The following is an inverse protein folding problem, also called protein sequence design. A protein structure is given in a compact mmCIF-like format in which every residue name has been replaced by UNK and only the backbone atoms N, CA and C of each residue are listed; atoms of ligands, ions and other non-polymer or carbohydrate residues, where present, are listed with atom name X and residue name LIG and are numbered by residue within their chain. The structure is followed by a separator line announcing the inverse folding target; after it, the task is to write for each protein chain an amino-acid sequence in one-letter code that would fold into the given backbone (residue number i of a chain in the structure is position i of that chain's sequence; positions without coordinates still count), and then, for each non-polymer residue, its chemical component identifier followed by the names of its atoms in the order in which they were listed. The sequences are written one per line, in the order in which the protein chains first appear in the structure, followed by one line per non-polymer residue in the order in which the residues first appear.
data_IF_454514172045
#
_entry.id   IF_454514172045
#
_cell.length_a   1.000
_cell.length_b   1.000
_cell.length_c   1.000
_cell.angle_alpha   90.00
_cell.angle_beta   90.00
_cell.angle_gamma   90.00
#
_symmetry.space_group_name_H-M   'P 1'
#
loop_
_entity.id
_entity.type
_entity.pdbx_description
1 polymer ?
#
# COMPACT_ATOMS: atom_id res chain seq x y z
N UNK A 1 23.93 -19.68 -10.89
CA UNK A 1 24.44 -19.77 -9.48
C UNK A 1 24.74 -18.39 -8.59
N UNK A 2 24.12 -17.62 -8.18
CA UNK A 2 24.42 -16.91 -7.09
C UNK A 2 25.02 -17.31 -6.73
N UNK A 3 26.55 -15.49 -6.16
CA UNK A 3 27.33 -15.78 -5.43
C UNK A 3 26.92 -15.30 -3.73
N UNK A 4 28.10 -15.68 -3.21
CA UNK A 4 27.28 -15.03 -1.64
C UNK A 4 26.89 -14.00 -1.56
N UNK A 5 27.19 -13.19 -2.16
CA UNK A 5 27.06 -11.26 -2.03
C UNK A 5 25.60 -11.33 -2.62
N UNK A 6 24.98 -12.25 -3.58
CA UNK A 6 23.39 -12.04 -3.26
C UNK A 6 22.90 -11.85 -1.87
N UNK A 7 22.69 -12.95 -0.89
CA UNK A 7 22.31 -13.32 0.15
C UNK A 7 22.65 -11.58 1.08
N UNK A 8 23.75 -11.33 0.88
CA UNK A 8 23.82 -10.32 1.53
C UNK A 8 23.69 -8.68 0.92
N UNK A 9 23.47 -8.92 -0.49
CA UNK A 9 22.85 -7.26 -1.07
C UNK A 9 21.31 -7.17 -1.53
N UNK A 10 20.80 -8.60 -1.64
CA UNK A 10 19.64 -8.41 -1.85
C UNK A 10 18.87 -9.55 -0.48
N UNK A 11 18.91 -9.48 0.65
CA UNK A 11 18.44 -10.54 1.38
C UNK A 11 16.99 -11.01 0.87
N UNK A 12 16.39 -10.03 1.06
CA UNK A 12 14.78 -10.03 0.73
C UNK A 12 14.45 -11.10 -0.30
N UNK A 13 14.79 -10.47 -1.53
CA UNK A 13 14.89 -11.40 -2.86
C UNK A 13 15.47 -12.96 -2.51
N UNK A 14 16.52 -13.13 -1.59
CA UNK A 14 16.77 -14.44 -1.84
C UNK A 14 16.37 -14.81 -0.92
N UNK A 15 15.81 -14.35 0.38
CA UNK A 15 14.24 -15.42 1.43
C UNK A 15 13.43 -15.69 0.62
N UNK A 16 13.00 -14.87 -0.28
CA UNK A 16 11.63 -15.04 -1.40
C UNK A 16 11.93 -16.16 -2.06
N UNK A 17 13.19 -15.97 -2.91
CA UNK A 17 13.78 -17.09 -3.98
C UNK A 17 13.28 -18.26 -3.57
N UNK A 18 14.26 -18.62 -1.82
CA UNK A 18 13.95 -19.76 -0.87
C UNK A 18 12.67 -20.02 -0.70
N UNK A 19 12.03 -19.46 -0.19
CA UNK A 19 10.45 -19.58 0.06
C UNK A 19 9.67 -20.48 -1.15
N UNK A 20 9.92 -19.64 -2.16
CA UNK A 20 9.32 -20.26 -3.78
C UNK A 20 10.12 -22.12 -3.69
N UNK A 21 10.92 -22.07 -3.33
CA UNK A 21 11.31 -23.48 -3.77
C UNK A 21 10.76 -24.43 -2.97
N UNK A 22 9.67 -25.27 -3.36
CA UNK A 22 8.92 -26.60 -2.94
C UNK A 22 9.59 -27.41 -1.96
N UNK A 23 10.58 -28.09 -2.45
CA UNK A 23 11.35 -29.08 -2.30
C UNK A 23 12.41 -28.91 -2.31
N UNK A 24 13.83 -29.83 -1.32
CA UNK A 24 15.10 -29.53 -1.78
C UNK A 24 15.46 -30.57 -2.58
N UNK A 25 14.70 -31.42 -3.60
CA UNK A 25 14.91 -31.91 -4.49
C UNK A 25 14.85 -31.23 -6.11
N UNK A 26 13.72 -30.01 -6.14
CA UNK A 26 14.16 -29.00 -7.08
C UNK A 26 15.95 -28.84 -7.30
N UNK A 27 16.12 -28.31 -6.19
CA UNK A 27 17.59 -27.86 -6.00
C UNK A 27 18.52 -29.26 -6.43
N UNK A 28 18.22 -29.88 -5.66
CA UNK A 28 19.60 -31.20 -5.50
C UNK A 28 19.80 -31.45 -7.04
N UNK A 29 18.85 -32.15 -8.21
CA UNK A 29 19.56 -32.16 -9.42
C UNK A 29 20.26 -31.58 -10.25
N UNK A 30 20.25 -30.08 -9.74
CA UNK A 30 21.61 -29.67 -10.39
C UNK A 30 22.84 -29.13 -9.27
N UNK A 31 22.58 -29.64 -7.57
CA UNK A 31 24.24 -29.72 -7.04
C UNK A 31 24.71 -30.73 -6.76
N UNK A 32 24.12 -31.70 -7.21
CA UNK A 32 24.78 -33.28 -7.81
C UNK A 32 25.42 -33.70 -8.52
N UNK A 33 25.30 -32.90 -9.86
CA UNK A 33 25.46 -33.20 -11.02
C UNK A 33 26.78 -31.93 -11.30
N UNK A 34 26.92 -31.41 -10.39
CA UNK A 34 28.28 -30.72 -10.91
C UNK A 34 29.63 -30.51 -9.63
N UNK A 35 30.70 -31.33 -9.46
CA UNK A 35 31.79 -31.68 -8.57
C UNK A 35 31.83 -30.02 -7.82
N UNK A 36 31.70 -29.43 -8.53
CA UNK A 36 32.24 -27.82 -8.10
C UNK A 36 31.01 -27.14 -7.20
N UNK A 37 29.93 -28.18 -6.74
CA UNK A 37 28.88 -27.40 -6.23
C UNK A 37 28.62 -27.59 -4.48
N UNK A 38 29.99 -27.86 -4.02
CA UNK A 38 29.80 -27.84 -2.69
C UNK A 38 30.12 -26.91 -1.52
N UNK A 39 30.83 -25.95 -2.30
CA UNK A 39 30.31 -24.52 -1.66
C UNK A 39 28.77 -24.04 -1.41
N UNK A 40 27.74 -24.12 -2.49
CA UNK A 40 26.61 -23.95 -2.86
C UNK A 40 25.71 -24.57 -2.23
N UNK A 41 25.98 -25.79 -2.05
CA UNK A 41 24.93 -26.99 -1.41
C UNK A 41 24.85 -26.45 -0.14
N UNK A 42 26.10 -26.39 0.24
CA UNK A 42 26.59 -25.46 1.57
C UNK A 42 26.00 -24.42 2.58
N UNK A 43 25.54 -23.14 0.96
CA UNK A 43 25.19 -22.00 1.24
C UNK A 43 23.64 -22.10 1.41
N UNK A 44 23.44 -22.93 0.55
CA UNK A 44 21.85 -23.14 -0.11
C UNK A 44 21.17 -23.73 1.85
N UNK A 45 22.25 -25.11 2.09
CA UNK A 45 21.65 -25.98 3.05
C UNK A 45 21.72 -24.60 4.54
N UNK A 46 22.39 -24.01 4.80
CA UNK A 46 22.84 -22.75 5.80
C UNK A 46 21.23 -21.81 5.92
N UNK A 47 20.96 -21.42 4.55
CA UNK A 47 20.24 -20.50 4.09
C UNK A 47 18.83 -21.00 4.51
N UNK A 48 18.92 -22.20 4.38
CA UNK A 48 17.10 -23.05 4.24
C UNK A 48 17.10 -23.10 6.15
N UNK A 49 18.33 -23.67 6.78
CA UNK A 49 18.00 -23.26 8.18
C UNK A 49 17.79 -21.93 9.05
N UNK A 50 18.57 -20.60 8.29
CA UNK A 50 17.98 -19.68 8.85
C UNK A 50 16.62 -18.95 8.45
N UNK A 51 16.11 -19.34 7.37
CA UNK A 51 14.26 -18.89 7.19
C UNK A 51 13.38 -20.15 7.49
N UNK A 52 14.17 -20.53 8.47
CA UNK A 52 13.10 -22.18 9.31
C UNK A 52 12.61 -23.26 8.81
N UNK A 53 13.38 -23.80 7.35
CA UNK A 53 13.20 -24.58 6.65
C UNK A 53 14.47 -25.49 7.04
N UNK A 54 14.45 -26.19 8.37
CA UNK A 54 15.53 -26.99 8.54
C UNK A 54 15.49 -28.71 8.04
N UNK A 55 14.06 -28.48 7.40
CA UNK A 55 13.62 -30.31 6.84
C UNK A 55 14.27 -30.17 5.59
N UNK A 56 14.49 -28.70 5.09
CA UNK A 56 15.05 -28.83 3.47
C UNK A 56 16.52 -28.88 3.26
N UNK A 57 17.30 -28.04 4.62
CA UNK A 57 18.78 -28.15 4.85
C UNK A 57 19.03 -29.61 5.13
N UNK A 58 18.39 -30.03 5.81
CA UNK A 58 18.61 -31.60 5.78
C UNK A 58 18.47 -32.39 5.31
N UNK A 59 17.26 -32.10 4.27
CA UNK A 59 17.79 -33.43 2.82
C UNK A 59 18.95 -32.68 1.90
N UNK A 60 19.16 -31.66 1.68
CA UNK A 60 20.56 -31.22 1.09
C UNK A 60 21.91 -32.23 1.55
N UNK A 61 21.69 -31.72 3.00
CA UNK A 61 23.37 -32.62 3.43
C UNK A 61 23.00 -33.80 3.68
N UNK A 62 21.82 -34.37 3.65
CA UNK A 62 21.74 -36.51 3.46
C UNK A 62 22.38 -37.00 2.17
N UNK A 63 21.62 -36.17 1.52
CA UNK A 63 22.00 -36.32 -0.19
C UNK A 63 23.46 -35.94 -0.35
N UNK A 64 23.97 -35.05 -0.26
CA UNK A 64 25.69 -35.29 -0.31
C UNK A 64 26.14 -36.06 0.76
N UNK A 65 25.74 -36.63 1.64
CA UNK A 65 26.21 -37.61 2.65
C UNK A 65 26.03 -39.23 2.04
N UNK A 66 25.22 -39.09 1.46
CA UNK A 66 24.88 -40.77 0.51
C UNK A 66 25.87 -40.71 -0.65
N UNK A 67 26.65 -39.33 -0.92
CA UNK A 67 27.96 -39.45 -1.77
C UNK A 67 29.29 -39.56 -1.14
N UNK A 68 29.18 -39.94 0.09
CA UNK A 68 30.43 -39.42 0.75
C UNK A 68 31.36 -38.08 1.07
N UNK A 69 30.31 -36.94 0.48
CA UNK A 69 30.56 -35.66 0.85
C UNK A 69 30.24 -35.27 2.13
N UNK A 70 30.76 -34.81 3.03
CA UNK A 70 30.29 -34.28 4.41
C UNK A 70 30.24 -32.84 3.84
N UNK A 71 28.76 -32.34 3.97
CA UNK A 71 28.40 -31.09 4.05
C UNK A 71 28.43 -30.01 5.51
N UNK A 72 29.18 -28.92 5.08
CA UNK A 72 28.45 -28.23 6.47
C UNK A 72 28.06 -26.96 6.08
N UNK A 73 26.45 -26.77 6.64
CA UNK A 73 25.65 -25.53 6.37
C UNK A 73 26.85 -24.94 7.15
N UNK A 74 26.10 -23.09 5.86
CA UNK A 74 26.69 -21.94 6.19
C UNK A 74 25.72 -21.13 5.62
N UNK A 75 25.46 -20.29 6.62
CA UNK A 75 24.43 -19.21 6.78
C UNK A 75 25.28 -17.84 6.27
N UNK A 76 24.50 -17.74 4.79
CA UNK A 76 25.06 -16.42 3.43
C UNK A 76 24.32 -15.43 4.42
N UNK A 77 23.42 -15.00 4.94
CA UNK A 77 23.03 -13.63 5.45
C UNK A 77 23.41 -12.87 6.37
N UNK A 78 23.22 -11.09 6.19
CA UNK A 78 23.93 -10.94 7.46
C UNK A 78 22.46 -10.11 8.63
N UNK A 79 21.40 -10.94 7.89
CA UNK A 79 20.42 -10.50 8.74
C UNK A 79 20.15 -11.16 10.27
N UNK A 80 19.78 -10.43 11.66
CA UNK A 80 19.98 -11.16 12.49
C UNK A 80 19.21 -12.06 12.89
N UNK A 81 17.90 -11.44 11.81
CA UNK A 81 16.39 -12.95 11.65
C UNK A 81 16.11 -13.12 10.50
N UNK A 82 14.88 -13.68 9.76
CA UNK A 82 14.30 -13.94 8.83
C UNK A 82 13.17 -12.31 8.58
N UNK A 83 12.91 -11.97 7.23
CA UNK A 83 12.14 -11.32 7.24
C UNK A 83 10.62 -11.70 6.68
N UNK A 84 10.92 -12.63 6.38
CA UNK A 84 9.30 -13.89 6.52
C UNK A 84 9.17 -15.28 7.25
N UNK A 85 7.95 -15.24 7.49
CA UNK A 85 7.58 -15.99 8.40
C UNK A 85 7.24 -17.32 7.36
N UNK A 86 7.21 -19.12 7.57
CA UNK A 86 7.39 -19.52 7.46
C UNK A 86 5.82 -19.73 6.75
N UNK A 87 5.75 -19.67 5.27
CA UNK A 87 4.76 -19.49 4.82
C UNK A 87 4.47 -21.06 3.65
N UNK A 88 2.86 -21.27 3.28
CA UNK A 88 2.95 -22.38 2.21
C UNK A 88 2.91 -20.82 0.74
N UNK A 89 2.71 -20.30 1.03
CA UNK A 89 2.74 -18.82 -0.28
C UNK A 89 4.03 -19.14 -1.20
N UNK A 90 3.69 -19.16 -2.73
CA UNK A 90 4.56 -19.43 -3.51
C UNK A 90 4.56 -18.30 -4.79
N UNK A 91 3.97 -17.11 -4.65
CA UNK A 91 3.64 -16.09 -5.58
C UNK A 91 5.07 -15.45 -4.90
N UNK A 92 6.17 -14.86 -5.94
CA UNK A 92 6.93 -13.48 -5.47
C UNK A 92 6.28 -12.24 -4.91
N UNK A 93 5.19 -11.92 -5.41
CA UNK A 93 4.65 -11.19 -5.26
C UNK A 93 4.25 -10.79 -3.63
N UNK A 94 3.49 -11.78 -3.07
CA UNK A 94 2.70 -11.97 -1.66
C UNK A 94 3.75 -12.13 -0.46
N UNK A 95 4.36 -12.95 -0.88
CA UNK A 95 6.21 -13.14 -0.16
C UNK A 95 6.92 -11.87 -0.28
N UNK A 96 6.80 -11.26 -0.93
CA UNK A 96 7.51 -9.55 -1.01
C UNK A 96 6.88 -8.48 -0.10
N UNK A 97 4.89 -8.82 -0.47
CA UNK A 97 3.89 -8.15 0.27
C UNK A 97 4.63 -7.86 1.82
N UNK A 98 4.41 -9.44 2.62
CA UNK A 98 4.67 -10.14 3.64
C UNK A 98 6.39 -9.67 4.70
N UNK A 99 6.76 -9.64 3.40
CA UNK A 99 8.61 -9.39 3.68
C UNK A 99 8.71 -8.03 4.31
N UNK A 100 8.10 -6.93 3.11
CA UNK A 100 7.86 -5.61 3.68
C UNK A 100 7.35 -5.19 4.87
N UNK A 101 6.06 -5.90 4.96
CA UNK A 101 5.09 -5.95 6.12
C UNK A 101 6.13 -5.90 7.45
N UNK A 102 6.55 -6.77 7.43
CA UNK A 102 6.82 -7.19 8.56
C UNK A 102 8.46 -6.65 9.06
N UNK A 103 8.98 -6.21 7.92
CA UNK A 103 10.70 -5.35 7.97
C UNK A 103 10.52 -4.00 8.75
N UNK A 104 9.02 -3.25 8.39
CA UNK A 104 8.90 -2.38 8.04
C UNK A 104 7.78 -1.76 9.56
N UNK A 105 7.11 -2.61 10.27
CA UNK A 105 6.28 -2.62 11.09
C UNK A 105 6.88 -1.71 12.28
N UNK A 106 7.55 -1.67 13.17
CA UNK A 106 8.87 -1.60 13.91
C UNK A 106 8.90 -0.03 13.70
N UNK A 107 9.65 0.18 12.44
CA UNK A 107 9.92 1.59 11.90
C UNK A 107 8.59 2.55 11.69
N UNK A 108 7.75 2.04 11.37
CA UNK A 108 6.14 2.71 11.31
C UNK A 108 6.03 2.76 12.91
N UNK A 109 5.58 1.98 13.88
CA UNK A 109 5.31 2.25 15.00
C UNK A 109 5.96 3.42 16.15
N UNK A 110 7.77 3.18 15.34
CA UNK A 110 8.67 4.59 16.09
C UNK A 110 8.48 5.75 15.62
N UNK A 111 7.67 6.06 14.15
CA UNK A 111 7.50 7.12 13.41
C UNK A 111 6.37 7.57 14.27
N UNK A 112 5.72 7.20 15.02
CA UNK A 112 3.86 7.69 14.70
C UNK A 112 3.53 8.52 16.29
N UNK A 113 2.84 8.85 16.60
CA UNK A 113 2.91 8.81 18.00
C UNK A 113 1.87 7.99 18.59
N UNK A 114 1.55 7.27 19.39
CA UNK A 114 0.33 6.90 20.45
C UNK A 114 -0.80 6.99 19.63
N UNK A 115 -1.32 5.87 19.30
CA UNK A 115 -3.01 6.20 18.99
C UNK A 115 -3.88 6.52 19.95
N UNK A 116 -4.54 7.41 19.45
CA UNK A 116 -5.08 8.45 21.06
C UNK A 116 -6.48 7.63 21.18
N UNK A 117 -6.93 6.10 20.87
CA UNK A 117 -7.82 5.41 20.97
C UNK A 117 -9.15 6.16 20.26
N UNK A 118 -9.95 5.10 20.58
CA UNK A 118 -11.58 5.18 20.05
C UNK A 118 -12.37 6.45 20.32
N UNK A 119 -12.89 7.25 19.83
CA UNK A 119 -13.38 8.50 20.62
C UNK A 119 -14.98 8.06 21.45
N UNK A 120 -15.42 8.11 22.31
CA UNK A 120 -17.11 7.40 22.94
C UNK A 120 -17.63 7.78 21.90
N UNK A 121 -17.39 8.98 21.18
CA UNK A 121 -18.43 10.29 20.38
C UNK A 121 -17.80 9.95 19.07
N UNK A 122 -18.84 8.87 18.31
CA UNK A 122 -18.37 8.29 16.51
C UNK A 122 -18.99 9.93 15.95
N UNK A 123 -19.91 10.30 16.40
CA UNK A 123 -20.75 11.56 15.75
C UNK A 123 -19.58 12.89 15.76
N UNK A 124 -18.86 12.84 16.82
CA UNK A 124 -18.20 13.76 16.84
C UNK A 124 -17.26 14.12 15.80
N UNK A 125 -16.51 12.70 15.83
CA UNK A 125 -15.32 12.38 15.26
C UNK A 125 -15.88 12.43 13.60
N UNK A 126 -16.77 11.82 13.27
CA UNK A 126 -17.20 12.21 11.79
C UNK A 126 -17.46 13.54 11.59
N UNK A 127 -18.24 14.56 12.02
CA UNK A 127 -18.10 15.68 12.10
C UNK A 127 -16.58 16.80 11.71
N UNK A 128 -15.99 16.31 12.37
CA UNK A 128 -14.70 16.49 11.94
C UNK A 128 -13.96 16.24 10.83
N UNK A 129 -14.05 14.97 10.51
CA UNK A 129 -13.97 14.33 9.29
C UNK A 129 -14.81 15.12 7.84
N UNK A 130 -16.01 15.12 8.50
CA UNK A 130 -16.55 16.50 7.34
C UNK A 130 -16.04 17.78 7.18
N UNK A 131 -15.46 18.53 8.11
CA UNK A 131 -15.23 19.82 8.21
C UNK A 131 -13.84 19.91 7.59
N UNK A 132 -13.33 18.82 7.45
CA UNK A 132 -11.80 18.26 6.51
C UNK A 132 -11.84 18.36 5.18
N UNK A 133 -12.86 17.85 4.93
CA UNK A 133 -13.74 17.67 3.16
C UNK A 133 -13.00 18.65 1.98
N UNK A 134 -13.47 19.88 2.33
CA UNK A 134 -13.11 20.69 1.08
C UNK A 134 -11.06 21.15 1.30
N UNK A 135 -10.92 21.14 2.40
CA UNK A 135 -9.51 20.91 2.53
C UNK A 135 -8.72 19.98 1.45
N UNK A 136 -9.63 18.50 2.05
CA UNK A 136 -8.77 17.22 1.22
C UNK A 136 -8.94 16.67 -0.21
N UNK A 137 -10.42 17.26 -0.27
CA UNK A 137 -10.62 17.45 -1.49
C UNK A 137 -9.99 18.13 -2.48
N UNK A 138 -9.99 19.77 -2.18
CA UNK A 138 -8.51 20.52 -3.15
C UNK A 138 -7.40 20.01 -3.10
N UNK A 139 -6.41 19.22 -1.91
CA UNK A 139 -5.68 18.91 -2.13
C UNK A 139 -4.98 17.27 -2.52
N UNK A 140 -6.05 16.42 -2.55
CA UNK A 140 -6.28 15.49 -2.93
C UNK A 140 -6.15 15.14 -4.73
N UNK A 141 -7.31 16.47 -5.00
CA UNK A 141 -7.44 16.74 -6.26
C UNK A 141 -6.21 17.26 -7.39
N UNK A 142 -6.11 17.79 -6.88
CA UNK A 142 -4.71 18.79 -7.18
C UNK A 142 -3.32 17.89 -7.37
N UNK A 143 -3.34 17.17 -6.15
CA UNK A 143 -1.47 16.07 -6.30
C UNK A 143 -2.12 15.30 -7.88
N UNK A 144 -3.04 15.16 -7.81
CA UNK A 144 -3.10 14.55 -8.93
C UNK A 144 -3.72 15.09 -10.38
N UNK A 145 -3.58 16.70 -10.56
CA UNK A 145 -3.23 17.10 -11.06
C UNK A 145 -4.43 18.20 -11.93
N UNK A 146 -5.53 17.60 -11.35
CA UNK A 146 -6.91 18.35 -11.60
C UNK A 146 -6.62 20.01 -10.93
N UNK A 147 -7.70 20.87 -12.11
CA UNK A 147 -7.70 22.63 -11.66
C UNK A 147 -8.76 22.90 -10.94
N UNK A 148 -9.10 22.50 -9.39
CA UNK A 148 -9.96 22.73 -8.67
C UNK A 148 -9.83 24.25 -8.19
N UNK A 149 -10.97 24.84 -7.68
CA UNK A 149 -10.96 25.62 -6.93
C UNK A 149 -11.96 25.35 -5.94
N UNK A 150 -11.91 26.12 -4.54
CA UNK A 150 -12.67 26.51 -3.41
C UNK A 150 -14.55 26.89 -3.94
N UNK A 151 -14.18 27.43 -4.82
CA UNK A 151 -15.94 27.63 -5.36
C UNK A 151 -16.60 26.47 -6.19
N UNK A 152 -15.88 25.56 -6.42
CA UNK A 152 -16.12 24.38 -7.35
C UNK A 152 -16.30 23.56 -6.28
N UNK A 153 -15.49 23.05 -5.40
CA UNK A 153 -15.60 22.34 -4.23
C UNK A 153 -16.81 22.35 -3.15
N UNK A 154 -17.01 23.57 -2.92
CA UNK A 154 -18.20 23.95 -2.50
C UNK A 154 -19.87 23.77 -3.15
N UNK A 155 -20.03 24.34 -4.26
CA UNK A 155 -20.53 23.91 -5.25
C UNK A 155 -21.21 22.68 -5.36
N UNK A 156 -20.06 21.75 -5.38
CA UNK A 156 -20.12 20.42 -5.43
C UNK A 156 -20.95 19.76 -4.30
N UNK A 157 -20.43 20.34 -2.54
CA UNK A 157 -21.06 19.93 -1.43
C UNK A 157 -22.16 20.51 -1.60
N UNK A 158 -22.78 21.79 -1.73
CA UNK A 158 -24.20 21.47 -2.00
C UNK A 158 -25.00 21.02 -2.44
N UNK A 159 -24.62 20.33 -3.50
CA UNK A 159 -25.67 19.23 -4.71
C UNK A 159 -26.53 20.08 -5.76
N UNK A 160 -25.65 21.71 -5.81
CA UNK A 160 -26.36 22.38 -7.13
C UNK A 160 -25.18 22.28 -8.27
N UNK A 161 -26.37 21.06 -8.47
CA UNK A 161 -26.08 20.54 -10.54
C UNK A 161 -26.66 22.19 -10.69
N UNK A 162 -25.63 23.36 -11.12
CA UNK A 162 -26.58 24.67 -11.05
C UNK A 162 -27.48 24.61 -12.14
N UNK A 163 -28.59 24.81 -11.45
CA UNK A 163 -29.77 25.23 -12.81
C UNK A 163 -29.79 26.53 -13.75
N UNK A 164 -28.91 27.27 -13.71
CA UNK A 164 -28.48 28.28 -14.07
C UNK A 164 -27.21 28.43 -15.19
N UNK A 165 -26.45 27.35 -14.62
CA UNK A 165 -25.32 27.38 -15.04
C UNK A 165 -24.92 27.14 -16.24
N UNK A 166 -23.73 27.22 -17.43
CA UNK A 166 -23.66 26.59 -18.57
C UNK A 166 -24.03 25.11 -18.30
N UNK A 167 -24.25 24.36 -18.85
CA UNK A 167 -24.40 23.07 -19.11
C UNK A 167 -22.72 22.26 -19.21
N UNK A 168 -22.01 22.95 -19.96
CA UNK A 168 -20.72 22.15 -20.69
C UNK A 168 -19.97 22.72 -19.23
N UNK A 169 -20.03 23.73 -18.39
CA UNK A 169 -19.44 23.73 -16.65
C UNK A 169 -18.96 22.83 -16.03
N UNK A 170 -20.41 22.17 -15.75
CA UNK A 170 -20.67 21.08 -15.20
C UNK A 170 -20.60 19.40 -15.69
N UNK A 171 -19.81 19.63 -16.88
CA UNK A 171 -19.42 18.41 -17.60
C UNK A 171 -17.89 18.35 -17.78
N UNK A 172 -17.31 19.61 -17.50
CA UNK A 172 -15.73 19.51 -17.22
C UNK A 172 -15.10 18.41 -16.83
N UNK A 173 -13.81 17.99 -17.20
CA UNK A 173 -13.09 16.42 -16.26
C UNK A 173 -13.18 17.47 -15.07
N UNK A 174 -12.39 18.35 -14.29
CA UNK A 174 -12.10 18.58 -13.37
C UNK A 174 -13.43 18.89 -12.29
N UNK A 175 -15.03 19.21 -13.16
CA UNK A 175 -16.05 19.47 -12.29
C UNK A 175 -16.24 18.10 -11.70
N UNK A 176 -16.55 17.25 -12.87
CA UNK A 176 -16.67 15.66 -12.79
C UNK A 176 -15.67 15.01 -11.65
N UNK A 177 -14.31 14.99 -11.20
CA UNK A 177 -13.28 14.70 -10.70
C UNK A 177 -13.63 15.21 -8.90
N UNK A 178 -14.71 16.20 -9.23
CA UNK A 178 -14.58 16.62 -8.20
C UNK A 178 -16.11 16.32 -7.77
N UNK A 179 -16.77 15.84 -8.07
CA UNK A 179 -18.12 15.54 -7.55
C UNK A 179 -17.99 14.05 -7.36
N UNK A 180 -16.69 12.98 -8.16
CA UNK A 180 -16.79 11.66 -8.12
C UNK A 180 -15.76 11.58 -6.63
N UNK A 181 -15.09 13.00 -6.23
CA UNK A 181 -14.44 12.73 -4.79
C UNK A 181 -15.72 12.69 -3.88
N UNK A 182 -16.24 14.06 -4.11
CA UNK A 182 -17.01 13.87 -2.92
C UNK A 182 -17.95 12.51 -2.79
N UNK A 183 -18.41 11.95 -3.82
CA UNK A 183 -19.19 10.70 -4.15
C UNK A 183 -18.48 9.83 -3.02
N UNK A 184 -17.38 9.72 -3.40
CA UNK A 184 -16.53 8.79 -2.67
C UNK A 184 -15.89 8.96 -1.25
N UNK A 185 -15.73 10.30 -1.21
CA UNK A 185 -15.74 10.99 0.75
C UNK A 185 -16.65 10.45 1.38
N UNK A 186 -17.69 10.56 0.96
CA UNK A 186 -18.94 10.08 1.80
C UNK A 186 -18.92 8.60 1.87
N UNK A 187 -18.85 8.04 1.06
CA UNK A 187 -18.57 6.75 0.55
C UNK A 187 -17.84 5.95 2.14
N UNK A 188 -16.41 6.97 1.46
CA UNK A 188 -15.09 5.95 2.97
C UNK A 188 -16.22 6.86 4.08
N UNK A 189 -16.86 8.24 4.81
CA UNK A 189 -17.24 7.98 5.68
C UNK A 189 -18.21 7.34 6.35
N UNK A 190 -19.28 7.06 5.48
CA UNK A 190 -20.17 5.45 5.74
C UNK A 190 -19.18 4.48 6.23
N UNK A 191 -17.78 4.07 5.54
CA UNK A 191 -17.04 3.17 5.82
C UNK A 191 -16.49 3.29 7.51
N UNK A 192 -16.21 4.47 7.55
CA UNK A 192 -15.54 4.73 9.05
C UNK A 192 -16.36 4.64 9.75
N UNK A 193 -18.05 5.05 9.84
CA UNK A 193 -18.56 5.26 10.76
C UNK A 193 -19.14 3.81 11.13
N UNK A 194 -18.65 2.69 10.40
CA UNK A 194 -19.16 1.19 10.67
C UNK A 194 -17.49 0.65 11.35
N UNK A 195 -16.10 1.65 10.82
CA UNK A 195 -15.13 1.14 11.51
C UNK A 195 -15.03 1.38 13.83
N UNK A 196 -15.86 2.81 13.27
CA UNK A 196 -16.10 2.87 14.95
C UNK A 196 -16.94 2.62 15.82
N UNK A 197 -17.98 1.94 14.90
CA UNK A 197 -19.18 1.04 15.55
C UNK A 197 -17.91 -0.71 15.69
N UNK A 198 -16.96 -0.44 15.71
CA UNK A 198 -16.31 -2.15 16.22
C UNK A 198 -16.63 -2.82 14.95
N UNK A 199 -16.86 -2.72 13.57
CA UNK A 199 -16.34 -3.30 12.39
C UNK A 199 -14.90 -3.31 12.67
N UNK A 200 -14.26 -4.81 11.70
CA UNK A 200 -12.71 -4.69 11.76
C UNK A 200 -12.45 -3.91 10.45
N UNK A 201 -11.15 -3.25 10.97
CA UNK A 201 -11.22 -1.75 9.80
C UNK A 201 -10.25 -2.83 8.17
N UNK A 202 -9.60 -3.56 8.54
CA UNK A 202 -9.10 -4.32 6.88
C UNK A 202 -10.24 -5.13 6.38
N UNK A 203 -11.02 -5.78 7.13
CA UNK A 203 -12.28 -6.00 6.78
C UNK A 203 -13.14 -4.84 5.68
N UNK A 204 -13.49 -3.68 6.06
CA UNK A 204 -14.09 -2.75 6.20
C UNK A 204 -13.31 -2.37 4.25
N UNK A 205 -12.32 -1.98 4.54
CA UNK A 205 -11.56 -1.46 3.34
C UNK A 205 -11.26 -2.28 2.23
N UNK A 206 -10.85 -3.80 2.70
CA UNK A 206 -10.82 -4.50 1.77
C UNK A 206 -12.12 -4.82 0.76
N UNK A 207 -13.06 -4.65 1.82
CA UNK A 207 -14.55 -4.96 0.53
C UNK A 207 -15.13 -3.82 -0.05
N UNK A 208 -15.23 -2.68 0.62
CA UNK A 208 -15.62 -1.27 0.45
C UNK A 208 -14.86 -0.59 -0.76
N UNK A 209 -13.39 -0.53 -1.05
CA UNK A 209 -12.71 0.09 -1.98
C UNK A 209 -13.02 0.00 -3.21
N UNK A 210 -13.86 -0.88 -3.69
CA UNK A 210 -14.57 -1.34 -4.95
C UNK A 210 -15.67 -0.11 -4.98
N UNK A 211 -16.20 0.13 -4.26
CA UNK A 211 -17.40 0.71 -3.74
C UNK A 211 -16.92 2.43 -3.98
N UNK A 212 -15.97 2.65 -3.33
CA UNK A 212 -15.16 3.76 -3.19
C UNK A 212 -14.82 4.67 -4.82
N UNK A 213 -14.12 3.49 -5.43
CA UNK A 213 -13.46 3.70 -7.06
C UNK A 213 -14.80 3.86 -8.23
N UNK A 214 -15.92 3.03 -7.66
CA UNK A 214 -17.14 3.28 -8.21
C UNK A 214 -17.37 4.88 -8.27
N UNK A 215 -17.74 5.26 -6.54
CA UNK A 215 -18.24 6.94 -6.38
C UNK A 215 -16.97 7.73 -7.20
N UNK A 216 -16.07 7.15 -7.32
CA UNK A 216 -14.98 8.25 -7.61
C UNK A 216 -14.99 8.33 -9.34
N UNK A 217 -15.35 7.55 -9.96
CA UNK A 217 -15.57 7.61 -11.63
C UNK A 217 -17.10 7.43 -11.97
N UNK A 218 -17.95 7.28 -11.21
CA UNK A 218 -19.33 7.17 -11.26
C UNK A 218 -19.60 7.82 -12.53
N UNK A 219 -19.53 9.50 -12.15
CA UNK A 219 -20.50 10.78 -12.68
C UNK A 219 -19.16 10.91 -13.82
N UNK A 220 -17.91 11.17 -13.93
CA UNK A 220 -16.98 10.49 -15.28
C UNK A 220 -17.31 9.89 -16.30
N UNK A 221 -17.88 8.65 -16.13
CA UNK A 221 -18.50 7.32 -17.01
C UNK A 221 -19.81 7.66 -17.30
N UNK A 222 -20.51 8.36 -16.33
CA UNK A 222 -22.23 8.63 -16.67
C UNK A 222 -22.04 10.10 -18.31
N UNK A 223 -21.04 10.59 -17.56
CA UNK A 223 -20.91 11.67 -18.39
C UNK A 223 -20.22 11.20 -20.15
N UNK A 224 -19.80 9.63 -20.08
CA UNK A 224 -19.21 9.56 -21.55
C UNK A 224 -17.69 10.07 -21.37
N UNK A 225 -16.77 10.61 -19.97
CA UNK A 225 -15.65 10.79 -20.41
C UNK A 225 -14.62 9.71 -20.11
N UNK A 226 -15.37 8.65 -19.67
CA UNK A 226 -14.57 7.76 -19.15
C UNK A 226 -15.35 6.21 -19.36
N UNK A 227 -14.36 5.24 -19.93
CA UNK A 227 -15.21 3.99 -20.33
C UNK A 227 -15.69 3.03 -19.05
N UNK A 228 -17.05 2.99 -19.40
CA UNK A 228 -17.67 2.09 -18.44
C UNK A 228 -17.14 1.05 -18.07
N UNK A 229 -16.04 0.30 -18.85
CA UNK A 229 -15.40 -0.66 -18.22
C UNK A 229 -14.09 -0.47 -17.03
N UNK A 230 -14.33 0.72 -16.77
CA UNK A 230 -13.11 1.51 -15.26
C UNK A 230 -13.79 0.99 -14.20
N UNK A 231 -15.19 0.78 -14.18
CA UNK A 231 -15.96 0.30 -13.36
C UNK A 231 -16.31 -1.21 -12.93
N UNK A 232 -15.33 -1.90 -14.08
CA UNK A 232 -15.44 -3.32 -14.00
C UNK A 232 -14.49 -3.82 -12.90
N UNK A 233 -13.37 -3.11 -12.50
CA UNK A 233 -12.70 -3.90 -11.48
C UNK A 233 -11.26 -3.05 -11.45
N UNK A 234 -10.51 -4.28 -11.31
CA UNK A 234 -9.34 -4.30 -11.69
C UNK A 234 -8.70 -3.77 -12.61
N UNK A 235 -7.60 -3.26 -13.44
CA UNK A 235 -7.13 -3.17 -14.23
C UNK A 235 -6.67 -4.68 -15.22
N UNK A 236 -6.92 -4.74 -16.84
CA UNK A 236 -6.51 -5.86 -17.41
C UNK A 236 -4.91 -5.48 -17.64
N UNK A 237 -4.44 -4.25 -17.98
CA UNK A 237 -3.32 -3.86 -18.65
C UNK A 237 -2.14 -3.71 -18.18
N UNK A 238 -1.43 -3.51 -17.97
CA UNK A 238 -0.14 -2.77 -17.76
C UNK A 238 -0.03 -0.91 -17.57
N UNK A 239 0.61 -0.65 -16.67
CA UNK A 239 0.39 1.23 -16.51
C UNK A 239 2.41 1.01 -16.07
N UNK A 240 2.33 2.58 -16.18
CA UNK A 240 3.61 3.14 -15.63
C UNK A 240 3.19 4.67 -14.73
N UNK A 241 3.85 4.62 -13.74
CA UNK A 241 3.70 5.65 -12.67
C UNK A 241 4.53 6.60 -13.19
N UNK A 242 4.33 7.95 -14.03
CA UNK A 242 4.56 9.21 -13.85
C UNK A 242 5.81 9.31 -13.22
N UNK A 243 7.36 9.62 -13.37
CA UNK A 243 8.46 10.27 -12.77
C UNK A 243 8.62 9.46 -10.98
N UNK A 244 8.39 7.96 -11.29
CA UNK A 244 8.90 6.91 -10.55
C UNK A 244 9.50 5.76 -11.05
N UNK A 245 11.10 5.25 -10.12
CA UNK A 245 11.18 3.80 -10.92
C UNK A 245 10.61 2.54 -10.57
N UNK A 246 9.44 2.88 -9.62
CA UNK A 246 8.87 1.74 -9.43
C UNK A 246 7.85 1.26 -10.43
N UNK A 247 7.85 -0.15 -10.73
CA UNK A 247 6.95 -0.42 -11.58
C UNK A 247 5.76 -1.19 -11.25
N UNK A 248 4.52 -0.90 -11.17
CA UNK A 248 3.28 -1.50 -10.58
C UNK A 248 3.44 -3.00 -11.43
N UNK A 249 2.16 -3.63 -10.01
CA UNK A 249 2.56 -5.21 -10.53
C UNK A 249 2.10 -5.86 -11.65
N UNK A 250 2.49 -6.59 -12.41
CA UNK A 250 1.96 -7.10 -13.36
C UNK A 250 0.44 -7.61 -13.04
N UNK A 251 -0.48 -7.54 -14.09
CA UNK A 251 -2.17 -7.75 -13.85
C UNK A 251 -2.94 -9.31 -12.66
N UNK A 252 -1.62 -10.32 -13.35
CA UNK A 252 -1.55 -11.88 -13.04
C UNK A 252 -1.11 -12.16 -11.53
N UNK A 253 -0.31 -10.66 -10.54
CA UNK A 253 -0.13 -10.74 -9.26
C UNK A 253 -1.83 -9.32 -8.48
N UNK A 254 -2.10 -8.78 -9.06
CA UNK A 254 -2.97 -7.63 -8.46
C UNK A 254 -3.77 -9.00 -7.22
N UNK A 255 -4.52 -9.77 -8.20
CA UNK A 255 -5.72 -10.39 -6.77
C UNK A 255 -4.89 -11.18 -5.51
N UNK A 256 -3.92 -11.76 -5.97
CA UNK A 256 -2.67 -12.66 -4.82
C UNK A 256 -2.48 -11.50 -3.86
N UNK A 257 -1.88 -10.41 -4.56
CA UNK A 257 -1.43 -9.29 -3.87
C UNK A 257 -2.54 -8.58 -2.69
N UNK A 258 -3.64 -8.05 -3.32
CA UNK A 258 -5.28 -7.47 -2.43
C UNK A 258 -4.94 -8.66 -1.47
N UNK A 259 -5.12 -9.61 -1.86
CA UNK A 259 -5.44 -10.59 -0.98
C UNK A 259 -4.71 -10.79 0.43
N UNK A 260 -3.30 -10.59 0.34
CA UNK A 260 -2.46 -10.73 0.77
C UNK A 260 -2.36 -9.19 1.54
N UNK A 261 -2.54 -8.22 1.15
CA UNK A 261 -2.64 -7.05 1.74
C UNK A 261 -3.98 -7.18 3.00
N UNK A 262 -5.23 -7.16 2.21
CA UNK A 262 -6.40 -7.77 3.36
C UNK A 262 -6.10 -8.26 4.69
N UNK A 263 -5.55 -9.27 4.00
CA UNK A 263 -5.34 -10.07 5.19
C UNK A 263 -4.39 -9.79 6.54
N UNK A 264 -3.07 -9.44 6.08
CA UNK A 264 -1.97 -8.22 6.52
C UNK A 264 -2.80 -7.18 7.82
N UNK A 265 -3.68 -6.25 6.87
CA UNK A 265 -4.22 -5.40 7.50
C UNK A 265 -5.85 -5.84 8.60
N UNK A 266 -6.07 -7.09 8.50
CA UNK A 266 -7.23 -7.36 9.24
C UNK A 266 -5.97 -8.25 10.49
N UNK A 267 -5.07 -8.33 10.08
CA UNK A 267 -4.53 -9.43 11.84
C UNK A 267 -3.40 -8.18 12.63
N UNK A 268 -3.37 -7.03 11.66
CA UNK A 268 -2.06 -6.29 12.68
C UNK A 268 -3.11 -5.25 13.50
N UNK A 269 -2.33 -5.25 14.39
CA UNK A 269 -3.00 -4.45 15.96
C UNK A 269 -3.10 -2.82 15.51
N UNK A 270 -1.84 -2.63 15.40
CA UNK A 270 -1.74 -1.37 15.25
C UNK A 270 -2.37 -0.59 14.39
N UNK A 271 -3.20 0.88 14.57
CA UNK A 271 -3.75 1.55 13.39
C UNK A 271 -2.79 2.33 12.70
N UNK A 272 -1.84 2.47 13.54
CA UNK A 272 -0.74 3.68 12.55
C UNK A 272 0.33 2.55 11.29
N UNK A 273 0.32 1.72 11.82
CA UNK A 273 1.06 0.22 10.85
C UNK A 273 0.01 0.07 9.72
N UNK A 274 -1.41 -0.44 10.30
CA UNK A 274 -2.29 -0.43 9.12
C UNK A 274 -2.54 0.81 8.14
N UNK A 275 -2.37 1.62 9.07
CA UNK A 275 -2.29 2.96 7.67
C UNK A 275 -1.36 3.56 6.88
N UNK A 276 -0.12 2.97 7.32
CA UNK A 276 1.05 3.95 6.46
C UNK A 276 1.57 2.63 5.82
N UNK A 277 1.38 1.39 5.93
CA UNK A 277 1.30 -0.03 4.92
C UNK A 277 0.35 -0.31 4.59
N UNK A 278 -0.86 0.20 4.94
CA UNK A 278 -2.11 -0.63 4.08
C UNK A 278 -1.78 1.16 2.81
N UNK A 279 -1.96 2.06 3.33
CA UNK A 279 -1.81 3.01 2.07
C UNK A 279 -0.55 2.94 1.17
N UNK A 280 1.26 2.78 1.53
CA UNK A 280 1.75 2.15 0.46
C UNK A 280 1.63 1.27 -0.40
N UNK A 281 1.57 -0.26 0.09
CA UNK A 281 1.44 -1.29 -0.71
C UNK A 281 0.11 -0.90 -1.72
N UNK A 282 -1.00 -0.76 -1.17
CA UNK A 282 -2.39 -0.50 -1.78
C UNK A 282 -1.80 0.28 -3.07
N UNK A 283 -0.62 1.45 -2.94
CA UNK A 283 -0.52 2.14 -4.14
C UNK A 283 0.80 1.82 -5.18
N UNK A 284 1.60 0.96 -4.32
CA UNK A 284 2.42 -0.27 -4.81
C UNK A 284 1.88 -1.13 -5.16
N UNK A 285 1.15 -1.78 -5.22
CA UNK A 285 0.20 -3.21 -6.40
C UNK A 285 -0.53 -2.15 -7.47
N UNK A 286 -1.10 -0.87 -7.06
CA UNK A 286 -1.56 0.06 -8.03
C UNK A 286 -2.32 -0.99 -9.01
N UNK A 287 -3.59 -1.28 -8.34
CA UNK A 287 -4.75 -2.37 -8.88
C UNK A 287 -5.37 -1.39 -9.66
N UNK A 288 -5.80 -0.34 -9.99
CA UNK A 288 -7.16 0.28 -11.15
C UNK A 288 -5.50 0.80 -12.07
N UNK A 289 -6.43 1.66 -12.94
CA UNK A 289 -6.20 2.39 -14.11
C UNK A 289 -5.41 3.78 -13.70
N UNK A 290 -6.35 3.98 -12.76
CA UNK A 290 -6.36 5.53 -12.29
C UNK A 290 -7.36 5.88 -11.05
N UNK A 291 -6.78 6.41 -10.29
CA UNK A 291 -7.55 6.72 -9.09
C UNK A 291 -6.89 6.35 -7.71
N UNK A 292 -5.97 4.91 -7.82
CA UNK A 292 -5.00 5.07 -7.52
C UNK A 292 -4.49 5.51 -5.68
N UNK A 293 -3.84 6.53 -6.27
CA UNK A 293 -3.44 8.09 -4.95
C UNK A 293 -4.70 8.53 -4.16
N UNK A 294 -5.62 8.88 -4.66
CA UNK A 294 -6.96 8.97 -3.94
C UNK A 294 -7.62 7.94 -3.15
N UNK A 295 -7.87 6.64 -3.76
CA UNK A 295 -8.08 5.49 -3.02
C UNK A 295 -7.10 5.34 -1.90
N UNK A 296 -5.81 4.91 -2.03
CA UNK A 296 -4.74 5.26 -1.57
C UNK A 296 -4.78 6.44 -0.08
N UNK A 297 -5.51 7.37 -0.06
CA UNK A 297 -5.47 8.47 0.49
C UNK A 297 -6.56 8.22 2.09
N UNK A 298 -7.80 7.67 1.01
CA UNK A 298 -8.71 7.48 1.68
C UNK A 298 -8.88 5.96 2.51
N UNK A 299 -7.81 5.25 1.92
CA UNK A 299 -7.54 3.95 2.66
C UNK A 299 -7.06 4.14 4.00
N UNK A 300 -5.67 4.93 3.98
CA UNK A 300 -4.91 5.67 4.99
C UNK A 300 -5.87 6.13 6.15
N UNK A 301 -6.92 7.18 5.76
CA UNK A 301 -7.51 7.57 6.65
C UNK A 301 -8.84 6.68 7.49
N UNK A 302 -8.91 5.92 6.92
CA UNK A 302 -9.80 4.74 7.41
C UNK A 302 -9.60 4.31 8.30
N UNK A 303 -8.38 3.60 8.05
CA UNK A 303 -7.47 2.66 8.64
C UNK A 303 -6.70 3.74 10.17
N UNK A 304 -6.66 4.66 10.09
CA UNK A 304 -6.00 6.06 10.87
C UNK A 304 -7.51 5.90 11.98
N UNK A 305 -8.55 5.72 11.09
CA UNK A 305 -9.91 6.53 12.28
C UNK A 305 -9.65 4.66 13.17
N UNK A 306 -9.38 3.81 12.66
CA UNK A 306 -9.80 2.30 13.78
C UNK A 306 -8.38 2.67 15.30
N UNK A 307 -8.03 3.88 15.09
CA UNK A 307 -6.78 4.11 16.09
C UNK A 307 -7.16 5.30 16.96
N UNK A 308 -8.39 5.91 16.66
CA UNK A 308 -8.86 7.37 16.42
C UNK A 308 -7.67 8.84 16.36
N UNK A 309 -7.16 8.52 15.25
CA UNK A 309 -6.07 9.34 14.61
C UNK A 309 -7.33 10.46 13.86
N UNK A 310 -7.06 11.78 13.86
CA UNK A 310 -7.72 12.76 13.19
C UNK A 310 -7.51 12.26 11.72
N UNK A 311 -8.28 12.85 10.48
CA UNK A 311 -8.54 12.64 9.28
C UNK A 311 -7.10 13.67 8.61
N UNK A 312 -6.38 12.69 8.00
CA UNK A 312 -5.41 13.27 7.62
C UNK A 312 -5.02 14.29 6.26
N UNK A 313 -4.94 15.18 5.83
CA UNK A 313 -5.01 15.71 4.51
C UNK A 313 -3.39 16.01 4.09
N UNK A 314 -3.24 15.17 2.71
CA UNK A 314 -1.81 15.56 2.45
C UNK A 314 -1.55 16.67 1.54
N UNK A 315 -1.25 17.63 2.24
CA UNK A 315 -1.28 18.68 1.53
C UNK A 315 -0.35 18.82 0.01
N UNK A 316 -1.08 19.63 -1.13
CA UNK A 316 -0.47 19.88 -2.45
C UNK A 316 1.35 20.77 -2.29
N UNK A 317 0.97 21.47 -2.12
CA UNK A 317 2.42 22.24 -1.00
C UNK A 317 3.41 21.18 -0.66
N UNK A 318 3.64 20.00 -0.33
CA UNK A 318 4.22 19.30 -0.16
C UNK A 318 4.28 18.46 -0.53
N UNK A 319 3.35 17.65 -2.41
CA UNK A 319 3.29 16.99 -2.72
C UNK A 319 5.13 16.58 -3.32
N UNK A 320 6.03 17.10 -3.45
CA UNK A 320 7.19 16.76 -3.98
C UNK A 320 7.98 15.82 -2.58
N UNK A 321 7.80 16.42 -1.54
CA UNK A 321 7.97 15.40 -0.22
C UNK A 321 7.37 14.44 -0.06
N UNK A 322 6.25 14.67 -0.33
CA UNK A 322 5.18 13.10 -0.42
C UNK A 322 5.85 11.93 -1.67
N UNK A 323 5.71 12.59 -2.79
CA UNK A 323 6.35 11.50 -3.85
C UNK A 323 7.70 11.21 -3.59
N UNK A 324 8.45 12.25 -2.95
CA UNK A 324 9.61 11.39 -2.50
C UNK A 324 10.05 10.50 -1.63
N UNK A 325 9.08 10.75 -0.97
CA UNK A 325 8.64 9.36 0.37
C UNK A 325 8.26 8.16 0.63
N UNK A 326 7.44 8.24 -1.04
CA UNK A 326 6.68 7.17 -1.81
C UNK A 326 7.53 6.45 -2.51
N UNK A 327 9.08 6.73 -3.07
CA UNK A 327 9.57 6.62 -4.07
C UNK A 327 10.86 5.70 -3.43
N UNK A 328 10.84 6.36 -1.98
CA UNK A 328 12.11 5.81 -1.20
C UNK A 328 11.50 4.60 -0.61
N UNK A 329 9.99 4.32 -0.58
CA UNK A 329 9.82 3.03 0.57
C UNK A 329 9.38 2.12 -0.87
N UNK A 330 9.08 2.70 -2.49
CA UNK A 330 9.05 1.45 -3.32
C UNK A 330 10.29 1.08 -3.69
N UNK A 331 11.34 2.23 -3.80
CA UNK A 331 12.58 1.88 -4.89
C UNK A 331 13.62 1.52 -3.89
N UNK A 332 13.68 1.87 -2.67
CA UNK A 332 14.71 1.83 -1.82
C UNK A 332 14.43 1.46 -0.87
N UNK A 333 13.39 0.73 -0.82
CA UNK A 333 12.73 -0.06 0.39
C UNK A 333 12.94 0.80 1.80
N UNK A 334 12.67 1.89 2.21
CA UNK A 334 13.13 2.78 3.16
C UNK A 334 11.05 2.96 3.73
N UNK A 335 10.79 2.36 4.65
CA UNK A 335 9.24 3.24 5.00
C UNK A 335 8.99 4.12 5.81
N UNK A 336 10.39 4.60 6.76
CA UNK A 336 10.24 5.42 7.60
C UNK A 336 10.10 7.00 6.68
N UNK A 337 10.75 7.39 5.74
CA UNK A 337 10.40 9.00 5.26
C UNK A 337 9.01 9.26 5.14
N UNK A 338 8.08 8.26 4.72
CA UNK A 338 6.59 7.95 4.26
C UNK A 338 6.16 7.72 6.00
N UNK A 339 6.69 7.27 6.55
CA UNK A 339 5.91 7.14 7.86
C UNK A 339 5.78 8.25 8.74
N UNK A 340 7.24 8.71 8.98
CA UNK A 340 7.45 10.15 9.45
C UNK A 340 6.85 11.64 8.67
N UNK A 341 6.45 11.79 7.02
CA UNK A 341 5.82 12.33 6.68
C UNK A 341 4.28 12.30 6.73
N UNK A 342 3.86 11.02 6.99
CA UNK A 342 1.85 11.16 7.10
C UNK A 342 2.18 12.05 8.48
N UNK A 343 2.51 10.70 9.78
CA UNK A 343 2.96 11.84 11.10
C UNK A 343 3.36 13.33 11.28
N UNK A 344 3.68 13.88 10.18
CA UNK A 344 3.97 15.65 10.39
C UNK A 344 2.83 15.97 9.67
N UNK A 345 2.04 15.67 8.61
CA UNK A 345 0.88 15.99 8.42
C UNK A 345 -0.41 16.12 9.08
N UNK A 346 -0.48 15.23 9.56
CA UNK A 346 -1.35 14.49 10.61
C UNK A 346 -0.91 15.37 11.98
N UNK A 347 -0.08 15.77 12.43
CA UNK A 347 0.47 16.99 13.59
C UNK A 347 0.14 18.30 13.28
N UNK A 348 0.33 18.74 12.39
CA UNK A 348 0.49 20.04 11.50
C UNK A 348 -1.07 20.62 11.26
N UNK A 349 -2.00 19.95 11.32
CA UNK A 349 -3.27 20.54 10.54
C UNK A 349 -3.64 21.83 11.46
N UNK A 350 -4.11 22.85 11.27
CA UNK A 350 -5.11 23.61 11.62
C UNK A 350 -6.03 23.99 11.03
N UNK A 351 -7.60 23.79 11.78
CA UNK A 351 -9.05 24.51 10.94
C UNK A 351 -8.16 25.71 10.22
N UNK A 352 -8.21 26.24 9.27
CA UNK A 352 -8.16 27.28 8.13
C UNK A 352 -7.34 27.18 6.97
N UNK A 353 -7.59 27.54 5.74
CA UNK A 353 -6.42 28.09 5.22
C UNK A 353 -6.27 29.22 5.60
N UNK A 354 -4.98 29.71 5.55
CA UNK A 354 -4.80 31.11 5.85
C UNK A 354 -5.26 31.74 4.32
N UNK A 355 -6.19 33.21 4.21
CA UNK A 355 -6.97 32.99 2.88
C UNK A 355 -5.34 33.77 2.25
N UNK A 356 -4.89 33.42 1.07
CA UNK A 356 -4.68 33.66 0.09
C UNK A 356 -4.87 35.46 -0.01
N UNK A 357 -4.05 35.96 -0.55
CA UNK A 357 -4.57 37.19 -1.35
C UNK A 357 -5.15 37.77 -2.34
N UNK A 358 -6.42 38.31 -1.88
CA UNK A 358 -7.34 38.22 -2.62
C UNK A 358 -7.14 39.33 -3.88
N UNK A 359 -6.65 38.14 -4.95
CA UNK A 359 -6.09 39.05 -6.25
C UNK A 359 -7.13 40.08 -6.59
N UNK A 360 -6.75 41.53 -6.35
CA UNK A 360 -7.30 42.87 -7.03
C UNK A 360 -7.79 42.44 -8.45
#
# INVERSE_FOLDING_TARGET
MTGPQFFVNNPREAEIALAMVRHASELLTTLLAGATMMTAAARLAGAFEFIGRADEADRIVKAFAQMKIKLKPVNPFRLPEPTLEPSRDRSPYVLRLRSMWMGWRQDVIAAFPPAPGLQADAEAYLAQVEERYAADAYNSLSIEGYRVTDELIERVAMGDGDPDGDPEHNQTRDALAARGYFQAFHAVKDSIARVLAGEDAGTVVGRDHHDWYAALFGSAVSAGMVARSQLAGYRSGPIFIRNSMHTPLPREAILDSLEALWDLLKTEPEACVRAVLGHHLFVFIHPYFDGNGRIGRFLMNALLASGGYPWTVIRVSRRDDYMAALEAASVEGRITPLATFIAQEMAQWQPGRASGPKAR
#
